data_IF_592277096894
#
_entry.id   IF_592277096894
#
_cell.length_a   1.000
_cell.length_b   1.000
_cell.length_c   1.000
_cell.angle_alpha   90.00
_cell.angle_beta   90.00
_cell.angle_gamma   90.00
#
_symmetry.space_group_name_H-M   'P 1'
#
loop_
_entity.id
_entity.type
_entity.pdbx_description
1 polymer ?
#
# COMPACT_ATOMS: atom_id res chain seq x y z
N UNK A 1 4.18 10.73 19.00
CA UNK A 1 5.30 11.62 19.63
C UNK A 1 5.16 13.33 19.74
N UNK A 2 5.84 13.66 21.01
CA UNK A 2 5.65 15.01 21.05
C UNK A 2 6.79 15.35 20.48
N UNK A 3 6.84 16.17 19.42
CA UNK A 3 8.27 16.70 18.46
C UNK A 3 9.36 17.31 19.73
N UNK A 4 9.45 17.98 20.39
CA UNK A 4 10.16 18.22 21.01
C UNK A 4 11.09 18.05 22.06
N UNK A 5 10.45 17.53 23.07
CA UNK A 5 10.46 16.63 24.13
C UNK A 5 11.09 15.04 24.78
N UNK A 6 9.70 14.40 24.02
CA UNK A 6 9.46 13.26 24.07
C UNK A 6 10.23 12.43 23.84
N UNK A 7 11.01 11.32 24.10
CA UNK A 7 12.05 10.22 24.17
C UNK A 7 11.88 9.00 24.31
N UNK A 8 12.47 8.15 23.21
CA UNK A 8 11.63 6.73 23.25
C UNK A 8 13.21 6.01 22.96
N UNK A 9 13.69 5.10 23.77
CA UNK A 9 14.90 4.45 23.94
C UNK A 9 14.83 3.09 24.38
N UNK A 10 15.50 2.22 24.06
CA UNK A 10 15.87 0.98 24.63
C UNK A 10 17.16 1.14 25.21
N UNK A 11 18.59 1.52 24.81
CA UNK A 11 19.62 2.32 25.06
C UNK A 11 20.06 3.43 25.12
N UNK A 12 20.55 4.22 26.09
CA UNK A 12 21.23 5.63 25.95
C UNK A 12 21.70 5.91 24.73
N UNK A 13 21.35 7.00 24.24
CA UNK A 13 22.38 6.83 22.62
C UNK A 13 24.03 7.08 22.74
N UNK A 14 24.66 7.58 23.93
CA UNK A 14 26.02 7.56 24.33
C UNK A 14 26.44 5.80 24.64
N UNK A 15 25.30 5.29 25.17
CA UNK A 15 25.63 4.20 25.42
C UNK A 15 26.27 3.06 24.44
N UNK A 16 25.91 3.35 22.88
CA UNK A 16 25.97 2.36 21.58
C UNK A 16 27.14 2.71 20.65
N UNK A 17 28.05 1.67 20.63
CA UNK A 17 29.48 1.33 20.60
C UNK A 17 29.38 2.17 19.09
N UNK A 18 30.16 3.30 19.04
CA UNK A 18 30.76 4.06 18.32
C UNK A 18 29.90 5.41 17.79
N UNK A 19 28.35 5.57 18.23
CA UNK A 19 27.55 6.80 18.61
C UNK A 19 27.85 7.76 19.72
N UNK A 20 27.06 8.60 19.51
CA UNK A 20 27.04 9.69 20.75
C UNK A 20 26.08 10.48 20.01
N UNK A 21 25.42 11.00 21.33
CA UNK A 21 24.25 11.97 21.11
C UNK A 21 24.30 12.64 20.12
N UNK A 22 25.34 13.49 19.79
CA UNK A 22 25.72 15.10 19.04
C UNK A 22 25.62 14.25 17.66
N UNK A 23 26.16 13.13 17.65
CA UNK A 23 26.14 12.50 15.71
C UNK A 23 24.90 11.49 15.48
N UNK A 24 24.18 11.38 16.42
CA UNK A 24 23.12 10.51 16.35
C UNK A 24 21.75 10.50 17.56
N UNK A 25 21.08 10.74 17.73
CA UNK A 25 19.79 10.98 18.62
C UNK A 25 18.98 9.49 18.84
N UNK A 26 19.59 8.80 18.80
CA UNK A 26 18.25 7.45 18.71
C UNK A 26 17.01 7.53 19.10
N UNK A 27 16.99 8.53 20.37
CA UNK A 27 15.85 8.43 21.59
C UNK A 27 14.97 9.61 20.89
N UNK A 28 15.78 10.27 19.71
CA UNK A 28 14.62 11.81 19.17
C UNK A 28 13.31 11.06 18.39
N UNK A 29 12.30 11.81 18.51
CA UNK A 29 11.13 11.72 17.91
C UNK A 29 11.04 10.90 16.45
N UNK A 30 12.25 12.07 15.41
CA UNK A 30 12.05 12.38 14.59
C UNK A 30 12.86 10.52 13.82
N UNK A 31 13.91 10.12 14.58
CA UNK A 31 14.60 8.85 14.56
C UNK A 31 13.72 7.99 14.86
N UNK A 32 12.91 7.74 16.08
CA UNK A 32 12.12 6.82 15.86
C UNK A 32 10.70 6.76 14.99
N UNK A 33 10.52 7.63 14.11
CA UNK A 33 9.41 7.76 13.76
C UNK A 33 10.05 7.45 11.88
N UNK A 34 10.92 8.39 11.47
CA UNK A 34 11.98 7.77 10.18
C UNK A 34 12.23 6.83 9.30
N UNK A 35 13.49 6.42 10.90
CA UNK A 35 14.19 5.40 10.48
C UNK A 35 13.82 4.12 11.78
N UNK A 36 13.60 3.81 12.49
CA UNK A 36 12.76 2.69 13.42
C UNK A 36 11.21 2.40 13.23
N UNK A 37 10.48 3.13 12.74
CA UNK A 37 9.30 2.77 11.98
C UNK A 37 8.36 2.90 13.43
N UNK A 38 8.48 2.80 14.45
CA UNK A 38 8.31 2.62 15.89
C UNK A 38 6.83 3.54 16.32
N UNK A 39 7.26 4.91 15.90
CA UNK A 39 5.75 5.96 16.12
C UNK A 39 5.23 6.16 14.60
N UNK A 40 3.97 6.24 14.71
CA UNK A 40 2.98 6.57 13.91
C UNK A 40 3.04 8.11 13.40
N UNK A 41 2.96 8.83 14.44
CA UNK A 41 2.83 10.16 14.02
C UNK A 41 4.01 11.12 15.34
N UNK A 42 4.95 12.34 14.36
CA UNK A 42 5.42 13.28 15.56
C UNK A 42 4.91 14.25 15.27
N UNK A 43 4.13 15.47 16.31
CA UNK A 43 3.69 16.76 16.25
C UNK A 43 3.59 17.20 17.81
N UNK A 44 3.01 18.29 17.41
CA UNK A 44 3.18 19.18 18.89
C UNK A 44 1.66 18.50 19.63
N UNK A 45 1.95 18.60 21.05
CA UNK A 45 1.12 18.30 21.81
C UNK A 45 -0.60 18.14 20.99
N UNK A 46 -1.12 19.49 21.04
CA UNK A 46 -2.37 19.67 20.58
C UNK A 46 -2.49 19.27 19.44
N UNK A 47 -1.56 18.82 18.05
CA UNK A 47 -1.99 18.34 17.09
C UNK A 47 -1.80 16.60 17.37
N UNK A 48 -1.17 16.19 18.32
CA UNK A 48 -1.56 14.82 18.72
C UNK A 48 -2.77 14.15 19.01
N UNK A 49 -3.05 15.48 20.07
CA UNK A 49 -4.70 15.25 20.50
C UNK A 49 -5.82 15.50 19.37
N UNK A 50 -5.45 15.93 18.35
CA UNK A 50 -6.39 16.06 17.21
C UNK A 50 -5.99 14.68 16.44
N UNK A 51 -5.19 14.50 15.88
CA UNK A 51 -5.01 12.65 15.04
C UNK A 51 -4.86 11.59 16.16
N UNK A 52 -4.93 11.55 17.39
CA UNK A 52 -5.61 10.78 18.33
C UNK A 52 -7.76 10.15 18.60
N UNK A 53 -7.96 11.84 18.33
CA UNK A 53 -9.39 11.62 18.24
C UNK A 53 -9.73 10.72 16.91
N UNK A 54 -9.12 11.61 15.67
CA UNK A 54 -9.46 11.38 14.36
C UNK A 54 -9.40 9.87 14.23
N UNK A 55 -7.92 9.31 14.83
CA UNK A 55 -7.98 7.62 14.48
C UNK A 55 -8.92 6.92 15.23
N UNK A 56 -9.62 7.79 16.67
CA UNK A 56 -10.76 6.98 17.19
C UNK A 56 -12.08 6.75 16.33
N UNK A 57 -12.27 8.11 15.58
CA UNK A 57 -13.48 8.35 14.60
C UNK A 57 -13.03 7.24 13.70
N UNK A 58 -11.48 6.93 12.76
CA UNK A 58 -11.52 6.14 12.00
C UNK A 58 -12.30 4.61 13.00
N UNK A 59 -11.92 4.53 13.84
CA UNK A 59 -11.85 2.98 14.46
C UNK A 59 -13.43 2.06 14.58
N UNK A 60 -13.74 1.06 14.74
CA UNK A 60 -14.74 0.66 15.48
C UNK A 60 -14.67 0.46 17.23
N UNK A 61 -15.67 0.34 18.07
CA UNK A 61 -15.44 0.71 19.08
C UNK A 61 -14.89 -0.75 20.22
N UNK A 62 -14.58 -1.77 19.27
CA UNK A 62 -14.19 -2.91 19.50
C UNK A 62 -13.79 -3.66 18.58
N UNK A 63 -12.95 -4.75 18.91
CA UNK A 63 -12.05 -5.61 17.38
C UNK A 63 -13.49 -6.96 17.17
N UNK A 64 -14.90 -6.92 17.77
CA UNK A 64 -16.10 -7.87 17.80
C UNK A 64 -17.20 -6.82 16.73
N UNK A 65 -17.45 -5.54 16.88
CA UNK A 65 -17.84 -4.39 16.39
C UNK A 65 -17.65 -4.09 14.92
N UNK A 66 -18.17 -4.65 14.12
CA UNK A 66 -18.24 -4.42 12.61
C UNK A 66 -18.65 -3.03 12.44
N UNK A 67 -19.15 -2.19 13.13
CA UNK A 67 -20.03 -1.40 12.80
C UNK A 67 -19.19 0.03 13.47
N UNK A 68 -18.24 0.79 12.55
CA UNK A 68 -17.33 1.79 12.40
C UNK A 68 -18.18 2.62 11.09
N UNK A 69 -19.54 2.86 11.23
CA UNK A 69 -20.63 3.46 10.03
C UNK A 69 -20.25 4.79 10.69
N UNK A 70 -20.44 6.04 10.06
CA UNK A 70 -21.00 7.31 9.92
C UNK A 70 -21.60 7.59 8.63
N UNK A 71 -22.65 8.48 9.03
CA UNK A 71 -23.51 8.73 7.56
C UNK A 71 -23.18 9.86 6.41
N UNK A 72 -22.93 8.78 5.50
CA UNK A 72 -22.56 9.32 4.79
C UNK A 72 -23.33 10.41 3.54
N UNK A 73 -22.81 11.72 3.30
CA UNK A 73 -23.38 12.90 2.50
C UNK A 73 -23.03 12.62 1.55
N UNK A 74 -22.01 12.43 0.91
CA UNK A 74 -20.92 12.37 -0.41
C UNK A 74 -21.65 11.36 -1.34
N UNK A 75 -21.47 11.75 -2.62
CA UNK A 75 -21.73 10.88 -3.65
C UNK A 75 -21.16 9.78 -3.86
N UNK A 76 -22.13 8.48 -3.79
CA UNK A 76 -21.40 7.45 -4.10
C UNK A 76 -21.25 7.21 -5.66
N UNK A 77 -21.25 7.23 -7.13
CA UNK A 77 -21.03 8.31 -7.64
C UNK A 77 -20.41 9.18 -8.02
N UNK A 78 -19.82 9.64 -7.50
CA UNK A 78 -18.63 11.06 -7.54
C UNK A 78 -17.82 10.12 -8.59
N UNK A 79 -17.39 11.24 -9.47
CA UNK A 79 -16.16 10.89 -10.45
C UNK A 79 -15.08 11.56 -9.96
N UNK A 80 -13.92 10.97 -10.07
CA UNK A 80 -12.47 11.63 -9.70
C UNK A 80 -11.79 11.24 -10.87
N UNK A 81 -11.95 12.93 -11.81
CA UNK A 81 -11.80 12.86 -12.97
C UNK A 81 -10.34 13.33 -12.73
N UNK A 82 -9.32 13.13 -11.78
CA UNK A 82 -8.03 13.70 -12.38
C UNK A 82 -7.07 12.35 -11.50
N UNK A 83 -7.99 11.08 -10.87
CA UNK A 83 -7.42 10.62 -10.51
C UNK A 83 -6.08 9.90 -11.40
N UNK A 84 -6.50 9.83 -12.53
CA UNK A 84 -5.17 8.94 -12.92
C UNK A 84 -3.82 9.62 -13.33
N UNK A 85 -4.08 10.99 -12.85
CA UNK A 85 -2.34 11.96 -12.86
C UNK A 85 -2.14 12.19 -11.49
N UNK A 86 -2.82 11.17 -10.69
CA UNK A 86 -2.35 10.60 -8.91
C UNK A 86 -1.38 9.56 -8.93
N UNK A 87 -1.74 8.59 -9.70
CA UNK A 87 -0.68 7.28 -9.60
C UNK A 87 0.77 7.32 -9.12
N UNK A 88 1.14 8.74 -9.16
CA UNK A 88 2.66 8.91 -7.94
C UNK A 88 2.09 9.51 -7.17
N UNK A 89 1.76 10.12 -6.54
CA UNK A 89 1.05 9.74 -5.16
C UNK A 89 -0.20 9.32 -4.72
N UNK A 90 -0.16 8.20 -4.31
CA UNK A 90 -1.12 7.39 -3.72
C UNK A 90 -2.02 7.85 -2.98
N UNK A 91 -1.11 8.99 -1.89
CA UNK A 91 -1.92 9.49 -0.80
C UNK A 91 -3.08 10.33 -1.33
N UNK A 92 -2.73 11.62 -2.34
CA UNK A 92 -3.33 12.18 -3.34
C UNK A 92 -4.88 11.38 -3.21
N UNK A 93 -4.41 10.21 -4.40
CA UNK A 93 -5.36 9.23 -4.87
C UNK A 93 -6.57 9.23 -3.72
N UNK A 94 -5.95 8.56 -2.87
CA UNK A 94 -6.76 7.62 -1.83
C UNK A 94 -7.69 8.93 -1.09
N UNK A 95 -7.44 10.18 -1.04
CA UNK A 95 -8.32 11.63 -0.75
C UNK A 95 -9.01 11.72 -1.54
N UNK A 96 -8.56 11.84 -2.89
CA UNK A 96 -9.85 11.79 -3.90
C UNK A 96 -10.72 10.88 -3.94
N UNK A 97 -10.35 9.80 -3.46
CA UNK A 97 -11.74 8.10 -3.39
C UNK A 97 -12.61 8.58 -2.21
N UNK A 98 -12.04 9.24 -1.58
CA UNK A 98 -12.67 9.19 -0.16
C UNK A 98 -13.75 10.04 0.21
N UNK A 99 -14.52 9.26 1.11
CA UNK A 99 -15.76 10.42 1.26
C UNK A 99 -14.93 11.49 1.63
N UNK A 100 -16.00 12.47 1.34
CA UNK A 100 -15.00 14.36 1.84
C UNK A 100 -13.92 14.83 2.07
N UNK A 101 -13.51 13.84 0.68
CA UNK A 101 -11.97 13.95 0.26
C UNK A 101 -11.11 13.95 1.86
N UNK A 102 -11.15 12.94 2.61
CA UNK A 102 -10.38 12.81 3.62
C UNK A 102 -9.53 11.93 3.88
N UNK A 103 -8.26 11.60 3.91
CA UNK A 103 -7.32 10.44 4.35
C UNK A 103 -6.78 10.72 5.44
N UNK A 104 -6.66 9.69 6.36
CA UNK A 104 -5.31 9.60 7.04
C UNK A 104 -4.59 8.28 7.08
N UNK A 105 -3.48 8.80 7.14
CA UNK A 105 -2.27 8.41 6.75
C UNK A 105 -1.56 8.07 8.06
N UNK A 106 -1.15 6.76 7.92
CA UNK A 106 -0.78 6.50 9.49
C UNK A 106 1.34 6.22 9.04
N UNK A 107 2.47 6.86 9.87
CA UNK A 107 3.48 6.22 9.67
C UNK A 107 3.94 7.05 8.69
N UNK A 108 3.54 8.39 8.01
CA UNK A 108 3.70 9.12 7.38
C UNK A 108 5.11 9.56 6.82
N UNK A 109 6.43 9.29 7.42
CA UNK A 109 7.53 9.72 7.84
C UNK A 109 8.29 8.34 7.88
N UNK A 110 8.08 7.33 7.81
CA UNK A 110 8.49 5.98 7.45
C UNK A 110 8.28 5.10 6.40
N UNK A 111 9.29 4.67 5.43
CA UNK A 111 8.88 3.92 4.27
C UNK A 111 8.14 4.68 3.36
N UNK A 112 7.99 5.86 3.11
CA UNK A 112 7.14 6.90 2.27
C UNK A 112 6.73 6.40 0.73
N UNK A 113 7.27 5.39 0.20
CA UNK A 113 7.07 4.83 -0.80
C UNK A 113 6.28 3.67 -0.85
N UNK A 114 5.14 3.59 0.36
CA UNK A 114 4.31 2.55 1.36
C UNK A 114 3.45 3.63 2.07
N UNK A 115 2.39 3.86 0.88
CA UNK A 115 1.44 4.19 2.16
C UNK A 115 0.48 3.54 2.90
N UNK A 116 0.22 4.28 4.24
CA UNK A 116 -0.60 3.20 5.13
C UNK A 116 -1.71 4.30 5.53
N UNK A 117 -2.88 4.09 5.50
CA UNK A 117 -4.03 4.55 6.55
C UNK A 117 -5.14 4.32 6.20
N UNK A 118 -6.33 5.13 6.70
CA UNK A 118 -7.72 4.86 6.92
C UNK A 118 -8.30 6.33 5.71
N UNK A 119 -9.33 5.38 5.30
CA UNK A 119 -10.58 6.31 4.38
C UNK A 119 -11.96 5.88 4.76
N UNK A 120 -12.82 6.34 4.94
CA UNK A 120 -14.08 6.23 4.87
C UNK A 120 -14.83 6.39 3.12
N UNK A 121 -15.25 5.12 3.06
CA UNK A 121 -16.29 4.93 2.00
C UNK A 121 -17.59 4.62 1.95
N UNK A 122 -18.25 5.29 1.79
CA UNK A 122 -20.22 5.07 1.89
C UNK A 122 -20.08 4.85 3.72
N UNK A 123 -19.51 5.89 4.18
CA UNK A 123 -19.43 5.95 6.15
C UNK A 123 -18.81 4.67 6.49
N UNK A 124 -18.06 3.53 5.82
CA UNK A 124 -17.49 2.73 6.48
C UNK A 124 -16.08 3.07 6.71
N UNK A 125 -15.60 2.49 7.62
CA UNK A 125 -13.66 2.52 7.61
C UNK A 125 -12.82 1.12 6.66
N UNK A 126 -12.48 2.15 5.63
CA UNK A 126 -11.28 1.11 5.41
C UNK A 126 -9.89 1.44 5.07
N UNK A 127 -9.15 0.01 5.47
CA UNK A 127 -7.73 0.39 5.70
C UNK A 127 -7.14 0.38 4.73
N UNK A 128 -6.23 1.25 3.63
CA UNK A 128 -5.44 1.18 2.62
C UNK A 128 -4.31 0.85 2.71
N UNK A 129 -3.89 0.16 1.49
CA UNK A 129 -2.20 -0.12 1.43
C UNK A 129 -1.63 0.11 -0.28
N UNK A 130 -1.12 1.62 0.00
CA UNK A 130 -0.78 1.93 -1.79
C UNK A 130 0.87 1.84 -1.78
N UNK A 131 1.20 2.06 -2.96
CA UNK A 131 2.48 2.24 -3.32
C UNK A 131 2.36 3.51 -3.60
N UNK A 132 3.55 4.20 -3.48
CA UNK A 132 3.91 5.36 -4.11
C UNK A 132 5.58 6.25 -4.79
N UNK A 133 5.31 6.61 -6.01
CA UNK A 133 6.35 6.78 -6.45
C UNK A 133 6.76 8.07 -6.22
N UNK A 134 5.90 9.21 -5.58
CA UNK A 134 6.10 10.49 -5.56
C UNK A 134 5.88 11.34 -4.57
N UNK A 135 5.99 12.19 -3.58
CA UNK A 135 5.48 13.10 -2.73
C UNK A 135 5.03 14.48 -2.95
N UNK A 136 4.21 14.96 -3.07
CA UNK A 136 4.59 16.34 -3.14
C UNK A 136 3.89 16.93 -2.34
N UNK A 137 4.46 18.88 -2.08
CA UNK A 137 4.43 19.13 -1.03
C UNK A 137 3.19 20.21 -1.32
N UNK A 138 2.59 20.90 -0.64
CA UNK A 138 1.69 22.24 -0.46
C UNK A 138 1.65 22.78 -1.77
N UNK A 139 2.84 23.48 -2.64
CA UNK A 139 2.85 24.44 -3.57
C UNK A 139 3.09 22.64 -4.78
N UNK A 140 2.92 21.71 -4.51
CA UNK A 140 2.63 20.91 -5.96
C UNK A 140 4.14 20.90 -6.36
N UNK A 141 4.83 20.82 -5.93
CA UNK A 141 6.10 20.42 -6.16
C UNK A 141 6.56 19.42 -5.34
N UNK A 142 7.30 18.44 -6.21
CA UNK A 142 7.95 16.76 -5.88
C UNK A 142 8.85 16.78 -4.99
N UNK A 143 9.07 16.26 -3.57
CA UNK A 143 9.67 16.62 -2.59
C UNK A 143 10.65 14.99 -2.56
N UNK A 144 9.90 13.95 -2.85
CA UNK A 144 10.68 13.26 -2.42
C UNK A 144 10.39 12.07 -4.27
N UNK A 145 11.18 11.45 -4.92
CA UNK A 145 10.92 10.32 -5.75
C UNK A 145 11.28 8.94 -5.52
N UNK A 146 10.77 7.78 -5.52
CA UNK A 146 10.64 6.16 -5.39
C UNK A 146 10.66 5.63 -7.14
N UNK A 147 11.54 4.61 -7.02
CA UNK A 147 11.41 3.53 -7.90
C UNK A 147 9.51 2.58 -7.68
N UNK A 148 9.15 2.37 -8.29
CA UNK A 148 7.79 1.36 -8.05
C UNK A 148 8.47 -0.12 -8.05
N UNK A 149 8.51 -0.44 -6.62
CA UNK A 149 9.52 -1.58 -6.16
C UNK A 149 9.28 -2.01 -4.60
N UNK A 150 8.94 -2.65 -4.55
CA UNK A 150 8.61 -3.47 -3.01
C UNK A 150 9.85 -3.39 -2.03
N UNK A 151 9.67 -2.61 -0.74
CA UNK A 151 11.41 -2.21 -0.15
C UNK A 151 11.10 -3.49 0.72
N UNK A 152 11.82 -3.55 1.89
CA UNK A 152 12.07 -4.18 2.92
C UNK A 152 11.66 -3.30 3.84
N UNK A 153 11.34 -2.10 3.84
CA UNK A 153 10.64 -1.03 5.10
C UNK A 153 9.22 -0.92 4.57
N UNK A 154 8.46 -1.11 3.41
CA UNK A 154 7.29 -0.86 2.76
C UNK A 154 6.79 -2.30 3.03
N UNK A 155 7.09 -3.29 2.67
CA UNK A 155 6.27 -4.54 3.47
C UNK A 155 6.26 -4.86 4.61
N UNK A 156 7.37 -4.20 5.30
CA UNK A 156 7.13 -4.28 7.08
C UNK A 156 6.23 -3.70 7.45
N UNK A 157 5.97 -2.37 6.97
CA UNK A 157 4.54 -1.33 7.15
C UNK A 157 3.57 -1.82 6.62
N UNK A 158 3.24 -2.45 5.67
CA UNK A 158 2.51 -3.00 4.95
C UNK A 158 1.69 -4.25 5.81
N UNK A 159 2.79 -4.70 5.86
CA UNK A 159 2.11 -6.09 6.71
C UNK A 159 1.85 -6.34 7.88
N UNK A 160 2.63 -4.97 9.03
CA UNK A 160 1.97 -4.41 10.43
C UNK A 160 0.55 -4.07 10.27
N UNK A 161 0.17 -3.04 9.19
CA UNK A 161 -0.62 -2.38 9.00
C UNK A 161 -1.82 -2.98 8.66
N UNK A 162 -1.82 -4.36 7.76
CA UNK A 162 -2.95 -5.27 7.34
C UNK A 162 -2.97 -6.04 8.76
N UNK A 163 -2.65 -6.43 9.41
CA UNK A 163 -2.24 -7.38 10.46
C UNK A 163 -3.23 -6.35 11.88
N UNK A 164 -3.26 -5.06 11.95
CA UNK A 164 -3.57 -4.43 12.67
C UNK A 164 -5.46 -3.85 11.89
N UNK A 165 -5.27 -3.94 10.30
CA UNK A 165 -6.94 -4.30 10.25
C UNK A 165 -7.60 -5.32 10.22
N UNK A 166 -6.63 -6.31 10.10
CA UNK A 166 -7.28 -7.75 10.22
C UNK A 166 -7.75 -8.02 11.88
N UNK A 167 -7.30 -7.27 13.14
CA UNK A 167 -7.23 -7.33 14.08
C UNK A 167 -8.69 -6.60 14.52
N UNK A 168 -9.24 -5.60 13.88
CA UNK A 168 -10.59 -4.86 13.93
C UNK A 168 -11.47 -4.76 13.02
N UNK A 169 -10.99 -6.05 12.51
CA UNK A 169 -12.37 -6.20 11.58
C UNK A 169 -12.46 -5.11 10.20
N UNK A 170 -11.26 -4.10 10.24
CA UNK A 170 -11.16 -3.37 8.97
C UNK A 170 -11.46 -3.88 7.78
N UNK A 171 -11.95 -3.61 6.55
CA UNK A 171 -11.57 -3.71 5.45
C UNK A 171 -10.42 -3.49 4.97
N UNK A 172 -9.79 -3.61 4.15
CA UNK A 172 -8.66 -3.37 3.20
C UNK A 172 -8.73 -3.30 1.72
N UNK A 173 -8.80 -2.15 1.25
CA UNK A 173 -8.06 -1.23 -0.05
C UNK A 173 -6.52 -1.21 -0.36
N UNK A 174 -6.22 -2.71 -1.69
CA UNK A 174 -4.99 -1.69 -1.97
C UNK A 174 -4.70 -1.17 -3.24
N UNK A 175 -3.84 -0.36 -3.84
CA UNK A 175 -3.73 0.09 -4.82
C UNK A 175 -2.33 -0.01 -5.06
N UNK A 176 -1.92 -0.50 -6.32
CA UNK A 176 -0.64 -1.40 -6.78
C UNK A 176 -0.11 -0.85 -7.52
N UNK A 177 1.08 -0.35 -7.93
CA UNK A 177 2.13 -0.05 -9.03
C UNK A 177 3.33 -0.83 -8.62
N UNK A 178 3.65 -1.66 -8.61
CA UNK A 178 5.03 -2.44 -8.57
C UNK A 178 5.67 -2.90 -9.82
N UNK A 179 6.87 -2.93 -9.86
CA UNK A 179 7.45 -3.58 -11.06
C UNK A 179 8.27 -4.53 -10.86
N UNK A 180 8.66 -4.85 -9.12
CA UNK A 180 9.56 -5.53 -8.74
C UNK A 180 10.08 -5.84 -7.20
N UNK A 181 10.97 -6.47 -6.72
CA UNK A 181 11.45 -5.89 -5.48
C UNK A 181 12.82 -4.90 -5.42
N UNK A 182 12.67 -4.29 -4.59
CA UNK A 182 13.85 -3.42 -4.71
C UNK A 182 15.37 -4.37 -4.55
N UNK A 183 16.07 -4.42 -6.11
CA UNK A 183 17.37 -5.18 -6.30
C UNK A 183 18.91 -3.92 -5.65
N UNK A 184 18.81 -4.21 -4.32
CA UNK A 184 19.58 -3.83 -3.67
C UNK A 184 20.76 -4.98 -3.01
N UNK A 185 21.79 -4.99 -2.44
CA UNK A 185 22.43 -5.73 -1.90
C UNK A 185 22.32 -5.90 -0.11
N UNK A 186 21.73 -4.58 0.06
CA UNK A 186 21.28 -4.18 1.22
C UNK A 186 19.44 -4.87 1.37
N UNK A 187 18.94 -4.98 0.65
CA UNK A 187 17.57 -5.81 0.57
C UNK A 187 17.29 -7.02 0.01
N UNK A 188 18.43 -7.36 0.06
CA UNK A 188 18.48 -9.14 -0.49
C UNK A 188 18.54 -9.99 0.69
N UNK A 189 19.14 -9.01 2.34
CA UNK A 189 19.18 -9.39 2.99
C UNK A 189 18.28 -9.73 3.63
N UNK A 190 16.98 -9.12 3.78
CA UNK A 190 15.60 -9.11 4.30
C UNK A 190 14.45 -9.19 3.26
N UNK A 191 14.84 -9.06 1.89
CA UNK A 191 13.64 -8.90 1.58
C UNK A 191 12.54 -9.86 0.95
N UNK A 192 12.97 -11.22 1.14
CA UNK A 192 12.83 -12.23 0.93
C UNK A 192 11.71 -12.91 1.95
N UNK A 193 12.26 -12.30 3.77
CA UNK A 193 11.44 -12.50 4.72
C UNK A 193 10.39 -11.78 4.73
N UNK A 194 10.50 -10.29 4.38
CA UNK A 194 9.19 -9.25 4.66
C UNK A 194 8.47 -9.86 3.41
N UNK A 195 8.91 -9.84 2.70
CA UNK A 195 8.38 -9.94 1.39
C UNK A 195 6.91 -11.34 1.78
N UNK A 196 7.93 -12.23 2.48
CA UNK A 196 6.93 -13.91 2.91
C UNK A 196 6.09 -13.49 3.84
N UNK A 197 6.19 -12.34 5.13
CA UNK A 197 5.52 -12.29 6.02
C UNK A 197 4.15 -10.78 5.67
N UNK A 198 4.52 -9.86 4.41
CA UNK A 198 3.50 -9.33 4.27
C UNK A 198 2.11 -10.16 3.23
N UNK A 199 3.30 -11.13 2.37
CA UNK A 199 1.92 -12.12 1.49
C UNK A 199 1.35 -13.35 2.86
N UNK A 200 1.81 -13.67 3.95
CA UNK A 200 1.19 -14.38 5.22
C UNK A 200 0.32 -13.08 5.54
N UNK A 201 0.28 -11.99 6.08
CA UNK A 201 -0.67 -10.85 6.33
C UNK A 201 -1.83 -10.93 5.71
N UNK A 202 -2.24 -10.51 4.16
CA UNK A 202 -2.54 -11.10 3.06
C UNK A 202 -3.78 -12.14 3.25
N UNK A 203 -2.51 -13.16 3.42
CA UNK A 203 -3.24 -14.77 2.68
C UNK A 203 -4.09 -14.98 4.09
N UNK A 204 -3.73 -14.34 5.56
CA UNK A 204 -4.34 -15.16 6.70
C UNK A 204 -5.25 -13.63 7.31
N UNK A 205 -5.66 -12.79 6.57
CA UNK A 205 -6.44 -11.96 6.81
C UNK A 205 -8.21 -12.29 6.38
N UNK A 206 -8.94 -12.30 7.30
CA UNK A 206 -9.97 -12.66 7.03
C UNK A 206 -11.04 -11.74 6.84
N UNK A 207 -10.79 -10.45 6.71
CA UNK A 207 -11.19 -9.23 5.57
C UNK A 207 -11.44 -8.89 4.93
N UNK A 208 -12.86 -7.96 4.24
CA UNK A 208 -12.78 -8.15 2.98
C UNK A 208 -11.95 -7.54 2.30
N UNK A 209 -11.12 -8.00 0.84
CA UNK A 209 -9.74 -7.32 0.34
C UNK A 209 -10.78 -7.36 -0.88
N UNK A 210 -10.22 -5.67 -1.33
CA UNK A 210 -9.99 -4.85 -2.63
C UNK A 210 -8.71 -5.10 -3.15
N UNK A 211 -8.33 -5.49 -4.36
CA UNK A 211 -6.98 -4.58 -5.19
C UNK A 211 -7.35 -3.73 -6.44
N UNK A 212 -6.98 -2.75 -6.34
CA UNK A 212 -6.95 -1.70 -7.83
C UNK A 212 -5.41 -1.71 -8.29
N UNK A 213 -5.08 -2.60 -9.87
CA UNK A 213 -4.19 -2.31 -10.24
C UNK A 213 -4.25 -1.06 -11.04
N UNK A 214 -3.21 0.10 -10.27
CA UNK A 214 -3.21 1.42 -11.00
C UNK A 214 -2.01 1.72 -12.12
N UNK A 215 -1.09 0.83 -11.98
CA UNK A 215 -0.03 1.09 -12.78
C UNK A 215 0.65 -0.30 -13.22
N UNK A 216 2.14 -0.32 -12.44
CA UNK A 216 2.88 -1.52 -13.15
C UNK A 216 2.53 -2.50 -12.12
N UNK A 217 2.32 -4.03 -12.66
CA UNK A 217 1.99 -5.29 -11.24
C UNK A 217 2.67 -6.47 -12.01
N UNK A 218 4.17 -6.46 -11.30
CA UNK A 218 4.69 -7.23 -12.70
C UNK A 218 5.27 -8.44 -11.38
N UNK A 219 5.40 -9.69 -11.69
CA UNK A 219 5.72 -11.00 -11.26
C UNK A 219 5.63 -11.05 -9.50
N UNK A 220 6.42 -11.73 -8.62
CA UNK A 220 6.14 -11.89 -7.17
C UNK A 220 5.66 -10.64 -6.67
N UNK A 221 6.17 -9.48 -6.64
CA UNK A 221 5.74 -8.25 -5.67
C UNK A 221 5.05 -8.33 -5.76
N UNK A 222 4.00 -8.37 -7.27
CA UNK A 222 2.36 -7.55 -7.46
C UNK A 222 2.12 -8.80 -6.78
N UNK A 223 2.40 -10.26 -6.89
CA UNK A 223 1.50 -11.32 -6.47
C UNK A 223 1.29 -11.24 -4.72
N UNK A 224 2.42 -10.45 -4.13
CA UNK A 224 2.58 -10.15 -2.79
C UNK A 224 1.73 -8.95 -2.19
N UNK A 225 1.55 -8.05 -3.38
CA UNK A 225 0.38 -6.83 -3.18
C UNK A 225 -0.81 -7.26 -3.13
N UNK A 226 -1.54 -8.11 -2.48
CA UNK A 226 -3.07 -8.44 -2.38
C UNK A 226 -3.70 -8.45 -3.61
N UNK A 227 -3.06 -10.08 -4.50
CA UNK A 227 -3.14 -10.00 -5.40
C UNK A 227 -4.38 -11.12 -5.58
N UNK A 228 -4.99 -11.55 -6.41
CA UNK A 228 -6.45 -12.75 -6.56
C UNK A 228 -5.38 -14.16 -6.16
N UNK A 229 -4.21 -14.48 -6.78
CA UNK A 229 -3.60 -15.42 -6.14
C UNK A 229 -3.30 -15.63 -4.88
N UNK A 230 -3.36 -14.59 -4.12
CA UNK A 230 -3.47 -14.95 -2.41
C UNK A 230 -4.08 -14.59 -1.43
N UNK A 231 -5.55 -14.50 -2.53
CA UNK A 231 -7.26 -14.63 -2.02
C UNK A 231 -7.94 -12.90 -1.50
N UNK A 232 -6.86 -12.11 -2.36
CA UNK A 232 -8.27 -10.89 -2.50
C UNK A 232 -9.20 -11.47 -3.22
N UNK A 233 -10.65 -10.49 -2.61
CA UNK A 233 -11.99 -10.70 -3.03
C UNK A 233 -11.98 -10.64 -4.37
N UNK A 234 -11.90 -9.43 -4.34
CA UNK A 234 -12.26 -8.59 -6.35
C UNK A 234 -10.85 -7.76 -6.30
N UNK A 235 -10.38 -7.83 -7.48
CA UNK A 235 -9.55 -7.19 -8.10
C UNK A 235 -10.03 -6.63 -9.31
N UNK A 236 -9.70 -5.24 -9.04
CA UNK A 236 -9.77 -4.15 -10.48
C UNK A 236 -8.68 -3.69 -11.21
N UNK A 237 -8.39 -3.62 -12.24
CA UNK A 237 -7.43 -2.31 -13.08
C UNK A 237 -7.88 -1.41 -14.03
N UNK A 238 -6.81 -0.88 -13.92
CA UNK A 238 -6.81 0.30 -14.75
C UNK A 238 -7.23 0.08 -16.23
N UNK A 239 -7.51 0.87 -17.10
CA UNK A 239 -7.39 0.18 -18.49
C UNK A 239 -6.02 0.49 -19.24
N UNK A 240 -5.25 1.89 -18.22
CA UNK A 240 -3.91 1.45 -18.46
C UNK A 240 -2.56 0.74 -18.04
N UNK A 241 -3.56 -0.07 -17.03
CA UNK A 241 -2.25 -1.10 -16.17
C UNK A 241 -1.51 -1.94 -17.07
N UNK A 242 -0.79 -2.35 -16.44
CA UNK A 242 0.22 -3.38 -16.87
C UNK A 242 0.41 -4.27 -15.82
N UNK A 243 -0.01 -5.51 -16.20
CA UNK A 243 0.56 -6.85 -15.64
C UNK A 243 0.90 -7.77 -16.11
N UNK A 244 2.01 -8.94 -15.14
CA UNK A 244 2.82 -9.67 -16.27
C UNK A 244 3.89 -10.20 -15.35
N UNK A 245 4.39 -11.34 -15.73
CA UNK A 245 5.44 -11.75 -14.73
C UNK A 245 7.09 -10.70 -14.75
N UNK A 246 7.23 -10.35 -15.78
CA UNK A 246 7.88 -8.92 -15.83
C UNK A 246 7.72 -8.03 -16.99
N UNK A 247 8.30 -6.99 -16.87
CA UNK A 247 8.88 -5.71 -17.59
C UNK A 247 9.14 -6.17 -19.20
N UNK A 248 8.73 -5.53 -19.93
CA UNK A 248 8.99 -6.24 -21.58
C UNK A 248 10.33 -5.95 -21.58
N UNK A 249 10.77 -5.36 -21.36
CA UNK A 249 12.26 -4.86 -21.93
C UNK A 249 12.95 -6.13 -21.61
N UNK A 250 13.03 -6.10 -20.06
CA UNK A 250 13.86 -7.41 -19.45
C UNK A 250 13.46 -9.02 -19.99
N UNK A 251 12.25 -9.01 -19.96
CA UNK A 251 11.48 -10.06 -21.05
C UNK A 251 12.39 -10.55 -22.58
N UNK A 252 12.46 -9.56 -22.98
CA UNK A 252 12.63 -9.32 -24.61
C UNK A 252 14.32 -9.87 -24.74
N UNK A 253 15.07 -8.98 -23.27
CA UNK A 253 16.41 -9.67 -22.83
C UNK A 253 17.00 -10.72 -22.98
N UNK A 254 15.63 -11.73 -22.67
CA UNK A 254 16.13 -13.19 -22.41
C UNK A 254 15.74 -13.94 -23.81
N UNK A 255 14.68 -13.74 -24.02
CA UNK A 255 13.50 -14.32 -25.58
C UNK A 255 14.29 -13.64 -26.39
N UNK A 256 15.21 -12.78 -26.58
CA UNK A 256 15.97 -12.79 -28.11
C UNK A 256 17.31 -12.33 -28.00
N UNK A 257 18.02 -12.87 -26.47
CA UNK A 257 19.57 -12.78 -26.45
C UNK A 257 20.21 -13.17 -27.47
N UNK A 258 21.34 -12.53 -27.84
CA UNK A 258 22.11 -12.82 -28.83
C UNK A 258 22.12 -11.91 -30.20
N UNK A 259 20.83 -11.39 -29.94
CA UNK A 259 20.29 -10.58 -31.09
C UNK A 259 20.58 -9.03 -30.86
N UNK A 260 20.50 -8.31 -32.13
CA UNK A 260 20.81 -6.98 -31.83
C UNK A 260 19.66 -5.60 -31.15
N UNK A 261 19.70 -4.80 -30.73
CA UNK A 261 19.06 -3.86 -30.27
C UNK A 261 17.84 -3.90 -30.66
N UNK A 262 17.70 -3.77 -32.34
CA UNK A 262 16.91 -3.22 -33.04
C UNK A 262 15.69 -4.07 -32.49
N UNK A 263 16.24 -5.88 -32.60
CA UNK A 263 15.14 -7.03 -32.74
C UNK A 263 14.33 -6.85 -31.26
N UNK A 264 15.34 -6.41 -29.88
CA UNK A 264 14.96 -6.88 -28.82
C UNK A 264 14.27 -5.95 -28.48
N UNK A 265 14.03 -4.25 -28.64
CA UNK A 265 13.31 -3.56 -28.66
C UNK A 265 11.82 -3.98 -29.26
N UNK A 266 12.24 -4.62 -30.80
CA UNK A 266 10.65 -5.14 -31.25
C UNK A 266 9.90 -6.76 -30.59
N UNK A 267 11.04 -7.14 -29.84
CA UNK A 267 10.32 -8.60 -28.97
C UNK A 267 9.68 -7.85 -27.79
N UNK A 268 10.12 -6.89 -27.03
CA UNK A 268 10.07 -6.07 -26.25
C UNK A 268 8.43 -5.50 -26.54
N UNK A 269 7.93 -4.99 -27.50
CA UNK A 269 7.04 -4.48 -28.06
C UNK A 269 5.81 -5.83 -28.33
N UNK A 270 6.47 -6.73 -29.20
CA UNK A 270 4.95 -7.63 -28.67
C UNK A 270 5.13 -8.52 -27.81
N UNK A 271 6.12 -8.50 -26.87
CA UNK A 271 5.84 -9.16 -25.39
C UNK A 271 4.66 -8.19 -24.70
N UNK A 272 4.90 -6.73 -24.92
CA UNK A 272 4.22 -5.96 -23.78
C UNK A 272 3.05 -6.17 -24.50
N UNK A 273 2.08 -5.91 -25.70
CA UNK A 273 1.39 -6.13 -26.38
C UNK A 273 0.65 -7.52 -25.89
N UNK A 274 1.27 -8.53 -26.01
CA UNK A 274 0.62 -10.03 -25.74
C UNK A 274 1.08 -10.26 -24.08
N UNK A 275 1.78 -9.93 -23.60
CA UNK A 275 1.87 -10.75 -21.81
C UNK A 275 1.41 -9.62 -21.29
N UNK A 276 1.78 -8.75 -21.13
CA UNK A 276 1.78 -7.32 -19.84
C UNK A 276 0.19 -6.54 -20.34
N UNK A 277 -0.53 -6.45 -21.37
CA UNK A 277 -1.51 -5.77 -21.43
C UNK A 277 -2.98 -6.47 -20.39
N UNK A 278 -3.60 -5.46 -19.62
CA UNK A 278 -4.46 -5.69 -18.97
C UNK A 278 -5.76 -6.80 -18.92
N UNK A 279 -6.04 -6.37 -20.58
CA UNK A 279 -6.89 -7.62 -21.23
C UNK A 279 -6.32 -9.06 -21.23
N UNK A 280 -5.19 -9.14 -21.59
CA UNK A 280 -4.70 -10.33 -21.14
C UNK A 280 -4.24 -11.09 -19.75
N UNK A 281 -4.57 -9.95 -18.75
CA UNK A 281 -4.15 -10.53 -17.42
C UNK A 281 -5.92 -10.95 -17.05
N UNK A 282 -6.98 -10.16 -17.63
CA UNK A 282 -8.06 -10.54 -17.17
C UNK A 282 -8.69 -11.48 -17.68
N UNK A 283 -8.33 -11.86 -18.76
CA UNK A 283 -8.90 -13.12 -19.49
C UNK A 283 -7.87 -14.66 -18.95
N UNK A 284 -6.93 -14.32 -18.27
CA UNK A 284 -6.01 -15.24 -17.38
C UNK A 284 -6.82 -15.01 -15.92
N UNK A 285 -7.92 -14.30 -15.96
CA UNK A 285 -8.26 -14.32 -14.56
C UNK A 285 -7.72 -13.99 -13.29
N UNK A 286 -6.67 -12.89 -13.50
CA UNK A 286 -5.98 -12.03 -12.06
C UNK A 286 -6.55 -10.88 -12.19
N UNK A 287 -7.63 -9.96 -12.76
CA UNK A 287 -8.54 -9.59 -12.90
C UNK A 287 -9.58 -9.30 -13.14
N UNK A 288 -10.65 -9.04 -11.97
CA UNK A 288 -12.18 -9.35 -11.95
C UNK A 288 -13.02 -8.53 -13.37
N UNK A 289 -12.61 -7.08 -12.99
CA UNK A 289 -13.10 -5.78 -13.94
C UNK A 289 -11.75 -4.91 -14.50
N UNK A 290 -11.95 -4.18 -15.19
CA UNK A 290 -10.94 -3.59 -15.93
C UNK A 290 -11.89 -1.94 -15.78
N UNK A 291 -11.52 -1.33 -15.34
CA UNK A 291 -12.39 -0.23 -15.27
C UNK A 291 -11.50 1.36 -15.27
N UNK A 292 -12.11 2.10 -15.68
CA UNK A 292 -11.79 3.96 -16.10
C UNK A 292 -10.88 4.42 -14.44
N UNK A 293 -10.15 4.56 -14.45
CA UNK A 293 -9.58 5.39 -13.13
C UNK A 293 -10.32 6.33 -12.73
N UNK A 294 -11.37 7.34 -13.14
CA UNK A 294 -12.00 7.95 -12.65
C UNK A 294 -13.15 7.32 -12.09
N UNK A 295 -13.32 6.22 -12.46
CA UNK A 295 -14.53 5.75 -11.97
C UNK A 295 -14.46 4.40 -10.77
N UNK A 296 -12.94 4.55 -10.06
CA UNK A 296 -12.65 3.49 -9.28
C UNK A 296 -13.38 4.10 -7.61
N UNK A 297 -14.20 5.05 -7.27
CA UNK A 297 -14.75 5.36 -6.63
C UNK A 297 -15.88 4.09 -6.02
N UNK A 298 -17.00 4.23 -7.47
CA UNK A 298 -18.09 3.97 -7.33
C UNK A 298 -17.87 2.30 -7.36
N UNK A 299 -16.89 1.67 -7.90
CA UNK A 299 -16.57 0.55 -8.00
C UNK A 299 -15.83 -0.53 -6.43
N UNK A 300 -14.97 0.57 -6.11
CA UNK A 300 -14.89 0.11 -4.62
C UNK A 300 -15.89 -0.03 -3.84
N UNK A 301 -16.52 0.91 -3.79
CA UNK A 301 -17.34 1.03 -2.95
C UNK A 301 -18.55 0.00 -3.35
N UNK A 302 -19.19 -0.22 -4.28
CA UNK A 302 -19.50 -1.48 -4.71
C UNK A 302 -19.13 -2.87 -4.22
N UNK A 303 -17.95 -2.89 -4.56
CA UNK A 303 -17.18 -4.35 -3.87
C UNK A 303 -17.05 -4.42 -2.54
N UNK A 304 -16.73 -3.39 -1.73
CA UNK A 304 -16.85 -3.18 -0.40
C UNK A 304 -18.99 -4.00 0.21
N UNK A 305 -19.21 -3.64 -0.31
CA UNK A 305 -20.61 -3.55 0.09
C UNK A 305 -21.75 -4.88 -0.36
N UNK A 306 -21.02 -5.51 -1.44
CA UNK A 306 -21.55 -6.69 -1.77
C UNK A 306 -20.24 -7.70 -0.85
N UNK A 307 -18.98 -7.72 -0.07
CA UNK A 307 -18.27 -7.94 0.41
C UNK A 307 -19.07 -7.80 1.83
N UNK A 308 -19.77 -6.93 2.33
CA UNK A 308 -19.99 -6.79 3.69
C UNK A 308 -20.24 -8.24 4.90
N UNK A 309 -20.99 -9.01 3.71
CA UNK A 309 -21.38 -10.31 4.86
C UNK A 309 -20.39 -11.36 4.71
N UNK A 310 -19.43 -10.91 4.17
CA UNK A 310 -17.92 -12.24 3.82
C UNK A 310 -17.80 -12.49 5.71
N UNK A 311 -17.77 -13.77 5.80
CA UNK A 311 -17.24 -14.21 6.68
C UNK A 311 -16.27 -15.26 6.63
N UNK A 312 -15.20 -15.92 7.10
CA UNK A 312 -14.43 -16.49 6.92
C UNK A 312 -13.27 -17.07 8.00
N UNK A 313 -13.99 -18.19 7.65
CA UNK A 313 -13.26 -19.23 9.26
C UNK A 313 -11.53 -19.27 8.79
N UNK A 314 -11.11 -19.23 9.86
CA UNK A 314 -9.69 -20.11 9.68
C UNK A 314 -9.03 -20.62 10.76
N UNK A 315 -8.40 -21.89 10.22
CA UNK A 315 -7.80 -22.75 10.67
C UNK A 315 -7.27 -22.05 12.30
N UNK A 316 -7.54 -22.72 13.40
CA UNK A 316 -6.67 -22.02 14.59
C UNK A 316 -5.20 -22.52 14.94
N UNK A 317 -4.12 -21.17 14.80
CA UNK A 317 -2.81 -21.32 14.75
C UNK A 317 -2.19 -21.28 16.45
N UNK A 318 -1.39 -21.42 16.49
CA UNK A 318 -0.60 -21.25 17.88
C UNK A 318 0.03 -19.85 17.51
N UNK A 319 1.02 -19.64 16.05
CA UNK A 319 1.61 -18.85 15.75
C UNK A 319 1.32 -18.52 14.51
N UNK A 320 2.23 -17.17 13.71
CA UNK A 320 2.20 -17.16 12.32
C UNK A 320 3.81 -17.97 11.98
N UNK A 321 3.91 -18.01 10.20
CA UNK A 321 4.83 -19.01 10.01
C UNK A 321 6.29 -17.97 10.02
N UNK A 322 5.79 -16.76 9.71
CA UNK A 322 6.92 -15.80 9.53
C UNK A 322 7.10 -14.29 10.47
#
# INVERSE_FOLDING_TARGET
>A
MESKKAKLFVNAPNALAGNEISKCDTSAADFQSEKAGIVDAVAEEAEIFAEIRELINMLPSNNEDTDSYIECADDLNRVCADLANCVGDTAIALTQIADDNYFFETKRHYAKEMVTGFVKLNGVTVGCVANRTEVYNEEGEVTDKFDPVLTVRGARKAADFVNFCDAFEIPVLTLTNVKGFEATTCAEKNIAREAARLTYAFANATVPKVNVVIGKAFGSAYVTMNSKAIGADMVFAWDSAEIGTMEAKLAAKIICSGQGADKIDECAKEYAALQNNVVSAAKRGYVDTIIAAEDTRKYVIGAFEMLFAKREDRPAKKHGTV
#
